data_IF_990180618636
#
_entry.id   IF_990180618636
#
_cell.length_a   1.000
_cell.length_b   1.000
_cell.length_c   1.000
_cell.angle_alpha   90.00
_cell.angle_beta   90.00
_cell.angle_gamma   90.00
#
_symmetry.space_group_name_H-M   'P 1'
#
loop_
_entity.id
_entity.type
_entity.pdbx_description
1 polymer ?
#
# COMPACT_ATOMS: atom_id res chain seq x y z
N UNK A 1 26.58 -25.55 13.39
CA UNK A 1 25.04 -25.64 12.78
C UNK A 1 25.09 -26.88 12.00
N UNK A 2 26.24 -27.78 11.54
CA UNK A 2 26.21 -28.57 10.72
C UNK A 2 26.09 -28.16 9.18
N UNK A 3 25.76 -27.07 9.10
CA UNK A 3 25.68 -26.53 7.61
C UNK A 3 26.97 -26.94 6.68
N UNK A 4 26.15 -27.20 5.31
CA UNK A 4 27.07 -27.01 4.27
C UNK A 4 27.03 -26.36 2.92
N UNK A 5 28.08 -26.36 2.27
CA UNK A 5 27.79 -25.17 1.05
C UNK A 5 26.61 -25.98 0.37
N UNK A 6 25.97 -27.08 0.28
CA UNK A 6 24.90 -27.12 -0.64
C UNK A 6 23.59 -26.42 0.38
N UNK A 7 23.68 -25.88 1.41
CA UNK A 7 22.66 -25.60 1.94
C UNK A 7 22.52 -24.07 1.53
N UNK A 8 23.37 -23.30 1.26
CA UNK A 8 23.29 -22.14 0.41
C UNK A 8 22.94 -22.13 -0.83
N UNK A 9 22.93 -23.26 -1.45
CA UNK A 9 22.80 -23.53 -3.36
C UNK A 9 21.14 -23.16 -3.31
N UNK A 10 20.47 -23.11 -1.86
CA UNK A 10 18.90 -22.82 -2.25
C UNK A 10 18.27 -22.23 -0.63
N UNK A 11 19.15 -21.34 -0.16
CA UNK A 11 19.09 -20.10 0.93
C UNK A 11 18.60 -18.85 0.15
N UNK A 12 17.55 -18.35 1.19
CA UNK A 12 17.25 -16.97 0.44
C UNK A 12 17.66 -16.42 1.88
N UNK A 13 19.06 -15.43 1.61
CA UNK A 13 19.89 -14.71 2.30
C UNK A 13 19.44 -13.06 2.13
N UNK A 14 19.11 -12.32 2.87
CA UNK A 14 18.46 -10.96 3.24
C UNK A 14 19.39 -10.11 3.62
N UNK A 15 20.26 -8.87 3.09
CA UNK A 15 21.89 -8.50 3.95
C UNK A 15 20.80 -7.05 4.12
N UNK A 16 20.48 -6.99 5.44
CA UNK A 16 19.31 -5.92 6.06
C UNK A 16 19.99 -5.05 7.10
N UNK A 17 19.64 -3.44 7.27
CA UNK A 17 20.27 -3.04 8.32
C UNK A 17 20.03 -3.59 9.62
N UNK A 18 21.12 -3.71 10.75
CA UNK A 18 21.42 -4.01 12.15
C UNK A 18 20.65 -2.99 12.95
N UNK A 19 20.48 -1.78 12.70
CA UNK A 19 19.91 -0.94 14.02
C UNK A 19 18.68 -1.05 14.48
N UNK A 20 18.50 -0.40 15.82
CA UNK A 20 17.25 -0.37 16.33
C UNK A 20 16.47 1.10 15.68
N UNK A 21 15.29 0.89 16.06
CA UNK A 21 14.28 2.14 15.62
C UNK A 21 14.57 2.92 16.89
N UNK A 22 14.68 4.30 16.28
CA UNK A 22 14.73 4.78 17.28
C UNK A 22 14.08 6.96 16.71
N UNK A 23 14.50 7.82 17.69
CA UNK A 23 13.90 8.91 17.23
C UNK A 23 14.67 9.91 16.38
N UNK A 24 14.33 10.52 15.80
CA UNK A 24 15.21 11.60 14.84
C UNK A 24 14.54 13.00 15.00
N UNK A 25 15.77 13.87 15.08
CA UNK A 25 15.27 15.39 15.52
C UNK A 25 15.97 15.90 16.10
N UNK A 26 15.83 16.96 16.63
CA UNK A 26 15.95 17.74 17.86
C UNK A 26 14.80 17.22 18.90
N UNK A 27 13.77 17.46 18.36
CA UNK A 27 12.26 17.50 18.88
C UNK A 27 11.92 16.21 19.08
N UNK A 28 12.75 14.97 18.26
CA UNK A 28 12.09 13.55 18.66
C UNK A 28 10.64 14.01 17.64
N UNK A 29 10.69 13.94 16.99
CA UNK A 29 9.44 14.58 15.85
C UNK A 29 9.01 13.46 15.43
N UNK A 30 10.09 12.32 14.55
CA UNK A 30 10.45 11.75 14.10
C UNK A 30 11.02 10.10 13.99
N UNK A 31 10.19 8.98 13.75
CA UNK A 31 10.97 7.64 13.90
C UNK A 31 11.53 7.26 12.51
N UNK A 32 13.04 6.79 13.24
CA UNK A 32 13.95 6.24 12.17
C UNK A 32 13.98 4.92 12.07
N UNK A 33 13.81 3.79 11.18
CA UNK A 33 13.97 2.63 11.66
C UNK A 33 13.69 1.72 10.06
N UNK A 34 14.29 1.08 9.93
CA UNK A 34 14.31 -0.29 8.73
C UNK A 34 12.92 -0.84 8.54
N UNK A 35 12.67 -0.72 7.23
CA UNK A 35 11.03 -1.59 6.80
C UNK A 35 9.67 -0.75 7.31
N UNK A 36 9.58 0.39 7.21
CA UNK A 36 8.92 1.34 7.49
C UNK A 36 7.97 1.09 6.26
N UNK A 37 8.49 1.11 4.71
CA UNK A 37 8.15 0.11 3.56
C UNK A 37 8.25 -1.15 3.93
N UNK A 38 6.65 -1.80 4.25
CA UNK A 38 5.85 -1.32 4.36
C UNK A 38 4.99 -1.79 6.15
N UNK A 39 5.96 -2.17 6.79
CA UNK A 39 5.19 -2.27 8.08
C UNK A 39 4.60 -1.76 8.71
N UNK A 40 4.91 -0.07 8.55
CA UNK A 40 3.97 1.49 9.18
C UNK A 40 2.32 0.99 8.55
N UNK A 41 2.22 0.83 7.38
CA UNK A 41 0.71 0.40 7.00
C UNK A 41 0.44 -0.82 7.19
N UNK A 42 0.90 -1.95 6.63
CA UNK A 42 0.47 -3.29 6.98
C UNK A 42 0.28 -3.82 9.09
N UNK A 43 1.05 -3.23 9.82
CA UNK A 43 0.74 -3.51 11.10
C UNK A 43 -0.97 -2.47 11.57
N UNK A 44 -0.87 -1.60 11.39
CA UNK A 44 -2.24 -1.07 11.76
C UNK A 44 -3.54 -2.24 10.96
N UNK A 45 -3.26 -2.06 9.37
CA UNK A 45 -4.39 -3.29 8.32
C UNK A 45 -4.20 -4.77 9.56
N UNK A 46 -3.51 -5.18 9.74
CA UNK A 46 -3.57 -6.75 10.28
C UNK A 46 -3.89 -6.29 11.95
N UNK A 47 -3.81 -5.04 12.71
CA UNK A 47 -4.33 -5.28 14.31
C UNK A 47 -6.26 -4.52 14.05
N UNK A 48 -6.53 -4.28 12.66
CA UNK A 48 -7.67 -3.82 12.65
C UNK A 48 -8.63 -4.73 12.68
N UNK A 49 -8.01 -5.94 12.12
CA UNK A 49 -8.86 -7.68 12.38
C UNK A 49 -9.04 -7.78 13.69
N UNK A 50 -8.82 -7.33 14.63
CA UNK A 50 -8.82 -7.54 16.46
C UNK A 50 -9.76 -6.73 16.69
N UNK A 51 -10.14 -5.22 16.17
CA UNK A 51 -11.24 -4.80 16.89
C UNK A 51 -12.52 -5.15 16.06
N UNK A 52 -13.58 -4.56 16.65
CA UNK A 52 -15.10 -5.00 16.21
C UNK A 52 -15.26 -4.98 14.58
N UNK A 53 -15.39 -6.15 14.34
CA UNK A 53 -15.92 -6.83 12.84
C UNK A 53 -17.14 -5.73 12.81
N UNK A 54 -17.44 -5.46 11.68
CA UNK A 54 -18.53 -5.61 11.39
C UNK A 54 -19.63 -6.60 10.93
N UNK A 55 -21.06 -6.98 11.54
CA UNK A 55 -21.89 -8.51 11.64
C UNK A 55 -21.88 -8.33 10.05
N UNK A 56 -22.10 -7.29 9.54
CA UNK A 56 -22.67 -7.27 7.72
C UNK A 56 -21.62 -7.81 6.75
N UNK A 57 -20.60 -7.60 6.63
CA UNK A 57 -19.67 -7.52 5.99
C UNK A 57 -18.18 -8.68 6.23
N UNK A 58 -17.67 -9.32 5.28
CA UNK A 58 -16.39 -9.71 5.64
C UNK A 58 -15.31 -9.06 5.52
N UNK A 59 -14.37 -9.32 6.42
CA UNK A 59 -13.01 -8.77 6.43
C UNK A 59 -12.39 -9.31 5.97
N UNK A 60 -11.45 -9.21 5.01
CA UNK A 60 -10.30 -9.64 4.98
C UNK A 60 -8.89 -8.79 5.04
N UNK A 61 -7.98 -9.29 5.43
CA UNK A 61 -6.08 -8.35 4.94
C UNK A 61 -5.62 -9.48 4.43
N UNK A 62 -4.77 -8.96 3.50
CA UNK A 62 -3.94 -9.86 2.81
C UNK A 62 -2.46 -8.97 3.35
N UNK A 63 -1.11 -9.44 3.61
CA UNK A 63 -0.24 -9.09 3.13
C UNK A 63 0.86 -9.73 1.99
N UNK A 64 0.53 -9.07 0.96
CA UNK A 64 1.13 -9.40 -0.10
C UNK A 64 2.71 -9.48 -0.29
N UNK A 65 3.38 -10.48 -0.63
CA UNK A 65 5.17 -10.42 -0.96
C UNK A 65 4.96 -10.26 -2.38
N UNK A 66 6.53 -9.67 -2.35
CA UNK A 66 7.15 -9.44 -3.58
C UNK A 66 6.38 -8.09 -4.27
N UNK A 67 5.94 -7.04 -3.51
CA UNK A 67 5.59 -5.95 -4.03
C UNK A 67 6.66 -5.33 -4.40
N UNK A 68 7.64 -4.90 -4.15
CA UNK A 68 9.17 -4.07 -4.45
C UNK A 68 9.50 -5.33 -6.11
N UNK A 69 9.12 -5.67 -6.22
CA UNK A 69 9.77 -6.84 -7.77
C UNK A 69 9.08 -7.19 -8.41
N UNK A 70 7.61 -6.57 -8.49
CA UNK A 70 6.20 -6.32 -9.48
C UNK A 70 5.23 -7.65 -9.26
N UNK A 71 5.74 -7.43 -7.77
CA UNK A 71 4.11 -8.12 -7.20
C UNK A 71 4.14 -9.81 -8.25
N UNK A 72 5.11 -10.29 -8.56
CA UNK A 72 5.03 -11.45 -9.24
C UNK A 72 5.27 -12.96 -8.69
N UNK A 73 5.11 -14.08 -8.63
CA UNK A 73 5.05 -15.32 -8.36
C UNK A 73 4.28 -15.64 -7.80
N UNK A 74 4.40 -16.92 -6.78
CA UNK A 74 2.50 -17.78 -6.07
C UNK A 74 2.76 -16.85 -5.00
N UNK A 75 3.26 -16.01 -4.64
CA UNK A 75 3.30 -14.96 -3.48
C UNK A 75 2.71 -13.94 -2.96
N UNK A 76 3.15 -13.30 -4.64
CA UNK A 76 2.42 -11.71 -4.93
C UNK A 76 1.48 -11.59 -5.03
N UNK A 77 0.82 -10.32 -5.26
CA UNK A 77 0.03 -9.70 -5.58
C UNK A 77 -0.96 -10.78 -7.16
N UNK A 78 0.01 -10.67 -7.86
CA UNK A 78 -0.93 -11.04 -9.40
C UNK A 78 -0.73 -12.65 -9.35
N UNK A 79 -0.78 -13.39 -8.49
CA UNK A 79 -1.17 -14.76 -8.31
C UNK A 79 -2.22 -15.02 -8.11
N UNK A 80 -3.11 -15.93 -8.34
CA UNK A 80 -4.44 -16.23 -8.48
C UNK A 80 -4.94 -16.69 -7.25
N UNK A 81 -3.86 -17.05 -6.31
CA UNK A 81 -4.83 -17.73 -4.59
C UNK A 81 -5.17 -16.49 -3.64
N UNK A 82 -5.66 -15.48 -4.38
CA UNK A 82 -6.66 -14.44 -3.95
C UNK A 82 -7.68 -14.10 -4.58
N UNK A 83 -7.73 -14.55 -5.92
CA UNK A 83 -8.88 -14.62 -6.36
C UNK A 83 -9.61 -16.34 -6.27
N UNK A 84 -9.04 -17.29 -6.18
CA UNK A 84 -9.28 -18.19 -6.15
C UNK A 84 -9.96 -18.74 -4.52
N UNK A 85 -9.37 -18.23 -4.09
CA UNK A 85 -9.95 -17.87 -2.16
C UNK A 85 -11.13 -17.17 -1.81
N UNK A 86 -11.48 -16.36 -2.39
CA UNK A 86 -12.82 -15.86 -2.23
C UNK A 86 -13.57 -15.97 -3.64
N UNK A 87 -13.60 -17.03 -4.38
CA UNK A 87 -14.46 -17.41 -5.25
C UNK A 87 -14.58 -18.87 -4.16
N UNK A 88 -13.67 -19.58 -3.57
CA UNK A 88 -14.22 -20.38 -3.11
C UNK A 88 -14.31 -20.22 -1.43
N UNK A 89 -14.62 -19.10 -0.88
CA UNK A 89 -15.29 -18.50 0.25
C UNK A 89 -16.48 -18.32 -0.31
N UNK A 90 -16.55 -17.50 -1.69
CA UNK A 90 -18.60 -17.23 -2.09
C UNK A 90 -19.49 -18.26 -2.28
N UNK A 91 -18.63 -19.72 -2.64
CA UNK A 91 -19.18 -20.86 -2.92
C UNK A 91 -19.41 -20.95 -1.86
N UNK A 92 -19.03 -21.19 -0.40
CA UNK A 92 -19.40 -22.33 0.49
C UNK A 92 -20.58 -21.18 1.43
N UNK A 93 -20.74 -19.93 0.87
CA UNK A 93 -22.04 -19.12 1.09
C UNK A 93 -23.20 -19.11 0.39
N UNK A 94 -22.76 -20.23 -0.83
CA UNK A 94 -23.95 -20.00 -1.84
C UNK A 94 -23.77 -18.89 -2.85
N UNK A 95 -22.82 -18.13 -2.75
CA UNK A 95 -22.37 -16.60 -3.54
C UNK A 95 -21.79 -16.87 -4.78
N UNK A 96 -21.77 -16.14 -5.55
CA UNK A 96 -20.72 -16.12 -6.52
C UNK A 96 -19.51 -15.19 -6.79
N UNK A 97 -18.70 -15.79 -6.46
CA UNK A 97 -17.54 -15.01 -6.72
C UNK A 97 -16.87 -13.73 -7.04
N UNK A 98 -17.63 -14.02 -8.25
CA UNK A 98 -17.07 -12.24 -8.92
C UNK A 98 -18.32 -11.19 -8.95
N UNK A 99 -19.81 -11.90 -8.62
CA UNK A 99 -19.98 -10.54 -7.90
C UNK A 99 -19.74 -10.63 -6.56
N UNK A 100 -19.40 -11.14 -5.33
CA UNK A 100 -18.55 -10.74 -4.28
C UNK A 100 -17.37 -9.66 -4.20
N UNK A 101 -16.45 -9.85 -5.40
CA UNK A 101 -15.66 -9.04 -6.00
C UNK A 101 -16.13 -7.67 -6.49
N UNK A 102 -16.91 -8.03 -7.05
CA UNK A 102 -17.57 -6.49 -7.45
C UNK A 102 -18.58 -5.41 -6.56
N UNK A 103 -18.59 -5.78 -5.64
CA UNK A 103 -19.21 -5.51 -4.23
C UNK A 103 -18.24 -5.35 -3.42
N UNK A 104 -17.06 -5.94 -3.72
CA UNK A 104 -15.62 -5.58 -2.42
C UNK A 104 -15.44 -4.16 -2.71
N UNK A 105 -14.66 -3.54 -1.32
CA UNK A 105 -13.80 -2.02 -1.71
C UNK A 105 -12.30 -2.75 -0.69
N UNK A 106 -11.70 -1.87 -1.18
CA UNK A 106 -10.38 -2.69 -1.06
C UNK A 106 -9.18 -1.03 -0.57
N UNK A 107 -9.00 -0.88 1.06
CA UNK A 107 -8.10 0.17 0.87
C UNK A 107 -6.42 -0.72 0.61
N UNK A 108 -5.75 -0.63 -0.20
CA UNK A 108 -4.42 -1.03 -0.37
C UNK A 108 -3.38 0.70 0.29
N UNK A 109 -3.19 -0.55 1.27
CA UNK A 109 -2.38 0.50 2.12
C UNK A 109 -0.85 -0.13 2.01
N UNK A 110 -0.32 1.16 1.96
CA UNK A 110 1.17 1.32 1.41
C UNK A 110 1.29 2.59 1.85
N UNK A 111 3.08 2.90 1.90
CA UNK A 111 3.99 4.26 2.19
C UNK A 111 3.81 5.01 1.18
N UNK A 112 3.73 6.27 1.25
CA UNK A 112 3.52 7.26 0.37
C UNK A 112 5.02 8.19 0.32
N UNK A 113 5.76 8.54 -0.78
CA UNK A 113 7.05 9.76 -1.11
C UNK A 113 6.55 10.71 -0.04
N UNK A 114 6.88 10.85 1.09
CA UNK A 114 6.93 12.15 1.93
C UNK A 114 7.46 13.16 1.35
N UNK A 115 7.47 14.67 0.84
CA UNK A 115 7.72 15.81 0.22
C UNK A 115 9.25 15.95 0.74
N UNK A 116 10.22 16.04 -0.01
CA UNK A 116 11.85 16.20 0.88
C UNK A 116 12.34 17.32 0.10
N UNK A 117 12.56 18.07 0.98
CA UNK A 117 13.20 19.68 0.69
C UNK A 117 14.56 19.80 -0.19
N UNK A 118 15.36 18.59 0.33
CA UNK A 118 16.21 18.07 -0.22
C UNK A 118 16.65 17.66 -1.86
N UNK A 119 15.25 16.86 -2.12
CA UNK A 119 15.05 16.68 -3.20
C UNK A 119 14.05 16.90 -4.17
N UNK A 120 13.65 18.03 -3.63
CA UNK A 120 12.14 19.05 -4.33
C UNK A 120 12.01 18.22 -6.12
N UNK A 121 13.09 18.46 -6.91
CA UNK A 121 13.25 18.36 -8.25
C UNK A 121 12.35 16.92 -8.73
N UNK A 122 12.80 15.97 -7.83
CA UNK A 122 11.88 14.48 -8.24
C UNK A 122 10.28 14.62 -7.75
N UNK A 123 9.35 15.71 -6.98
CA UNK A 123 8.51 15.98 -6.08
C UNK A 123 7.71 17.05 -7.21
N UNK A 124 6.24 16.74 -7.12
CA UNK A 124 5.47 17.75 -7.54
C UNK A 124 4.32 18.38 -6.63
N UNK A 125 4.91 19.34 -5.48
CA UNK A 125 4.83 20.29 -4.46
C UNK A 125 3.29 19.93 -4.15
N UNK A 126 2.60 20.36 -5.10
CA UNK A 126 1.18 20.83 -4.82
C UNK A 126 0.25 19.05 -5.15
N UNK A 127 1.14 18.13 -5.00
CA UNK A 127 0.12 16.49 -5.30
C UNK A 127 1.54 15.91 -4.66
N UNK A 128 2.23 16.20 -3.61
CA UNK A 128 2.99 15.78 -2.78
C UNK A 128 2.44 15.18 -0.82
N UNK A 129 2.37 14.67 -0.66
CA UNK A 129 2.20 14.07 1.02
C UNK A 129 3.60 14.97 1.81
N UNK A 130 2.80 15.36 2.70
CA UNK A 130 3.76 15.64 4.08
C UNK A 130 4.03 15.29 5.23
N UNK A 131 4.89 14.87 5.55
CA UNK A 131 5.47 14.39 6.87
C UNK A 131 4.52 14.79 8.03
N UNK A 132 4.11 14.68 9.23
CA UNK A 132 3.19 14.88 10.16
C UNK A 132 1.85 15.98 9.61
N UNK A 133 1.48 15.13 8.22
CA UNK A 133 -0.30 16.17 7.82
C UNK A 133 -0.87 15.04 7.82
N UNK A 134 -0.95 14.22 8.31
CA UNK A 134 -1.88 12.87 8.86
C UNK A 134 -1.53 11.99 7.37
N UNK A 135 -2.43 10.99 7.10
CA UNK A 135 -2.23 9.70 6.38
C UNK A 135 -2.43 10.46 4.87
N UNK A 136 -1.80 10.19 4.07
CA UNK A 136 -1.94 10.26 1.93
C UNK A 136 -2.70 9.01 1.60
N UNK A 137 -3.67 9.35 0.65
CA UNK A 137 -4.57 8.77 -0.16
C UNK A 137 -4.12 9.31 -1.31
N UNK A 138 -3.96 8.65 -2.16
CA UNK A 138 -3.02 8.93 -3.55
C UNK A 138 -4.74 8.76 -4.66
N UNK A 139 -4.78 9.85 -5.66
CA UNK A 139 -5.55 9.54 -6.83
C UNK A 139 -4.66 9.49 -7.84
N UNK A 140 -4.55 8.35 -8.39
CA UNK A 140 -4.05 8.01 -9.43
C UNK A 140 -4.79 8.52 -10.84
N UNK A 141 -4.38 9.69 -11.67
CA UNK A 141 -4.68 10.44 -12.52
C UNK A 141 -3.75 9.79 -13.50
N UNK A 142 -4.93 8.88 -14.68
CA UNK A 142 -3.81 8.32 -15.68
C UNK A 142 -3.21 9.34 -16.60
N UNK A 143 -1.96 9.41 -16.74
CA UNK A 143 -1.02 10.76 -17.52
C UNK A 143 -1.48 9.87 -19.36
N UNK A 144 -2.35 11.58 -19.82
CA UNK A 144 -3.09 11.15 -21.27
C UNK A 144 -1.80 10.91 -22.19
N UNK A 145 -0.36 11.02 -21.72
CA UNK A 145 0.76 10.38 -22.25
C UNK A 145 1.05 9.11 -21.96
N UNK A 146 1.01 8.30 -21.38
CA UNK A 146 1.14 6.96 -20.86
C UNK A 146 2.76 6.75 -20.73
N UNK A 147 2.82 7.94 -20.29
CA UNK A 147 3.98 8.03 -19.98
C UNK A 147 4.90 7.75 -18.17
N UNK A 148 5.84 7.53 -18.38
CA UNK A 148 6.12 7.09 -16.79
C UNK A 148 5.71 7.49 -15.65
N UNK A 149 5.28 6.86 -14.58
CA UNK A 149 4.50 7.09 -13.28
C UNK A 149 3.26 6.73 -13.12
N UNK A 150 2.78 7.22 -14.04
CA UNK A 150 1.00 7.45 -13.72
C UNK A 150 0.62 5.77 -14.40
N UNK A 151 1.16 5.25 -15.40
CA UNK A 151 1.08 4.18 -16.19
C UNK A 151 1.01 2.80 -15.68
N UNK A 152 0.24 2.26 -14.87
CA UNK A 152 -0.08 0.84 -14.00
C UNK A 152 -0.45 1.46 -12.91
N UNK A 153 -0.86 2.57 -12.06
CA UNK A 153 -1.28 2.84 -10.99
C UNK A 153 -3.03 2.25 -11.22
N UNK A 154 -3.55 2.56 -10.20
CA UNK A 154 -5.19 2.58 -10.04
C UNK A 154 -5.68 3.75 -10.36
N UNK A 155 -6.96 4.00 -10.61
CA UNK A 155 -7.98 4.82 -10.69
C UNK A 155 -9.11 4.76 -10.13
N UNK A 156 -8.39 5.54 -8.46
CA UNK A 156 -9.77 4.86 -7.26
C UNK A 156 -11.00 6.26 -8.11
N UNK A 157 -12.21 5.43 -7.77
CA UNK A 157 -13.36 6.29 -7.72
C UNK A 157 -13.75 7.16 -6.83
N UNK A 158 -14.37 8.34 -7.39
CA UNK A 158 -14.58 9.39 -6.95
C UNK A 158 -15.80 8.95 -5.48
N UNK A 159 -16.96 7.65 -6.07
CA UNK A 159 -17.60 7.58 -5.10
C UNK A 159 -16.98 7.28 -3.73
N UNK A 160 -15.85 6.07 -3.91
CA UNK A 160 -15.27 5.23 -2.91
C UNK A 160 -14.16 6.60 -1.80
N UNK A 161 -13.46 7.13 -2.75
CA UNK A 161 -13.08 8.11 -2.35
C UNK A 161 -13.60 9.32 -1.09
N UNK A 162 -14.97 9.69 -1.82
CA UNK A 162 -15.75 10.65 -0.62
C UNK A 162 -16.08 9.51 0.50
N UNK A 163 -16.35 8.39 0.64
CA UNK A 163 -16.80 7.59 1.47
C UNK A 163 -15.48 7.68 2.51
N UNK A 164 -14.53 7.33 1.68
CA UNK A 164 -12.81 7.53 2.96
C UNK A 164 -12.89 8.78 3.87
N UNK A 165 -12.60 10.27 2.75
CA UNK A 165 -12.72 11.10 3.57
C UNK A 165 -13.99 11.41 4.48
N UNK A 166 -15.03 10.81 4.32
CA UNK A 166 -16.31 11.24 4.78
C UNK A 166 -15.70 10.50 6.39
N UNK A 167 -15.49 9.23 6.41
CA UNK A 167 -15.29 8.33 7.43
C UNK A 167 -13.86 9.02 8.23
N UNK A 168 -12.70 9.76 7.47
CA UNK A 168 -11.67 10.19 8.36
C UNK A 168 -12.37 11.17 9.10
N UNK A 169 -13.07 12.15 8.66
CA UNK A 169 -13.63 13.45 8.75
C UNK A 169 -14.49 12.87 10.46
N UNK A 170 -15.36 12.19 10.20
CA UNK A 170 -15.96 11.75 11.12
C UNK A 170 -15.80 10.90 12.41
N UNK A 171 -14.34 10.44 12.20
CA UNK A 171 -13.68 10.02 12.98
C UNK A 171 -12.20 10.68 13.56
N UNK A 172 -12.40 11.88 13.37
CA UNK A 172 -11.28 12.86 13.38
C UNK A 172 -9.71 12.54 12.81
N UNK A 173 -9.98 11.86 11.94
CA UNK A 173 -8.13 11.63 11.21
C UNK A 173 -8.12 12.62 9.97
N UNK A 174 -6.68 13.05 10.92
CA UNK A 174 -6.31 14.24 9.71
C UNK A 174 -5.36 12.99 8.42
N UNK A 175 -6.31 13.93 7.49
CA UNK A 175 -5.98 13.40 5.98
C UNK A 175 -5.14 14.18 5.11
N UNK A 176 -4.80 13.73 4.28
CA UNK A 176 -3.96 14.69 2.76
C UNK A 176 -4.23 14.18 1.14
N UNK A 177 -4.16 15.03 0.02
CA UNK A 177 -4.19 14.18 -1.04
C UNK A 177 -2.46 13.81 -1.39
N UNK A 178 -2.11 13.04 -2.18
CA UNK A 178 -0.85 13.00 -2.39
C UNK A 178 -0.50 12.38 -3.81
N UNK A 179 0.47 12.13 -4.66
CA UNK A 179 0.65 11.23 -5.72
C UNK A 179 2.53 11.19 -5.14
N UNK A 180 2.74 9.85 -5.49
CA UNK A 180 4.06 9.48 -6.10
C UNK A 180 4.96 10.06 -6.73
N UNK A 181 5.57 10.92 -6.55
CA UNK A 181 6.63 11.29 -7.92
C UNK A 181 6.03 12.50 -8.37
N UNK A 182 6.70 13.19 -9.55
CA UNK A 182 6.37 14.46 -10.59
C UNK A 182 5.54 13.22 -11.79
N UNK A 183 4.76 14.36 -12.62
CA UNK A 183 3.77 13.58 -13.24
C UNK A 183 5.01 14.12 -14.64
N UNK A 184 4.42 12.62 -15.67
CA UNK A 184 5.73 12.79 -16.52
C UNK A 184 6.66 12.84 -16.56
N UNK A 185 7.21 12.52 -15.33
CA UNK A 185 8.95 12.23 -15.09
C UNK A 185 9.17 11.24 -14.30
N UNK A 186 8.17 10.99 -13.33
CA UNK A 186 8.29 9.17 -12.37
C UNK A 186 7.52 9.48 -11.56
N UNK A 187 7.49 8.27 -10.90
CA UNK A 187 6.25 7.93 -9.57
C UNK A 187 6.24 6.34 -9.70
N UNK A 188 5.57 5.90 -9.30
CA UNK A 188 5.20 4.35 -9.00
C UNK A 188 3.84 4.36 -8.74
N UNK A 189 3.46 3.08 -8.84
CA UNK A 189 2.17 2.79 -8.36
C UNK A 189 2.04 1.50 -7.35
N UNK A 190 0.78 0.79 -6.53
CA UNK A 190 1.55 0.20 -5.72
C UNK A 190 0.37 -1.11 -5.89
N UNK A 191 0.33 -2.03 -5.15
CA UNK A 191 -1.07 -3.39 -5.60
C UNK A 191 -1.93 -2.93 -5.69
N UNK A 192 -2.57 -1.71 -5.46
CA UNK A 192 -3.87 -1.87 -5.43
C UNK A 192 -4.37 -1.85 -7.48
N UNK A 193 -3.71 -1.17 -8.01
CA UNK A 193 -3.97 -1.82 -10.05
C UNK A 193 -4.22 -3.60 -10.09
N UNK A 194 -3.79 -4.44 -9.20
CA UNK A 194 -4.00 -6.01 -9.30
C UNK A 194 -5.20 -5.76 -9.24
N UNK A 195 -5.33 -5.38 -7.84
CA UNK A 195 -6.74 -5.71 -6.80
C UNK A 195 -7.72 -5.16 -7.74
N UNK A 196 -7.89 -3.64 -8.51
CA UNK A 196 -8.53 -3.36 -9.13
C UNK A 196 -9.30 -3.82 -10.17
N UNK A 197 -8.25 -4.64 -10.39
CA UNK A 197 -8.39 -5.56 -12.23
C UNK A 197 -9.05 -7.02 -11.68
N UNK A 198 -9.41 -7.10 -10.63
CA UNK A 198 -10.44 -8.18 -10.00
C UNK A 198 -12.05 -7.73 -10.11
N UNK A 199 -12.13 -6.62 -10.19
CA UNK A 199 -13.59 -5.72 -10.31
C UNK A 199 -13.69 -5.39 -9.02
N UNK A 200 -12.65 -5.04 -7.57
CA UNK A 200 -12.75 -4.57 -6.54
C UNK A 200 -12.52 -3.07 -6.37
N UNK A 201 -13.29 -2.35 -6.31
CA UNK A 201 -13.38 -0.65 -6.04
C UNK A 201 -12.00 -0.66 -5.14
N UNK A 202 -11.19 -0.06 -5.02
CA UNK A 202 -9.92 0.24 -4.67
C UNK A 202 -9.09 2.00 -4.44
N UNK A 203 -8.70 1.90 -3.24
CA UNK A 203 -8.06 3.33 -2.92
C UNK A 203 -6.76 3.23 -2.58
N UNK A 204 -5.78 3.88 -2.62
CA UNK A 204 -4.21 4.21 -2.19
C UNK A 204 -4.45 4.86 -0.68
N UNK A 205 -3.94 4.12 -0.12
CA UNK A 205 -3.82 4.93 0.93
C UNK A 205 -2.32 4.46 2.20
N UNK A 206 -2.01 5.25 2.62
CA UNK A 206 -0.87 5.26 3.90
C UNK A 206 -0.28 6.11 4.30
N UNK A 207 0.92 5.86 4.94
CA UNK A 207 1.81 6.50 5.70
C UNK A 207 2.71 7.74 5.25
N UNK A 208 2.94 9.31 5.52
CA UNK A 208 3.70 9.89 4.03
C UNK A 208 5.53 9.57 5.34
N UNK A 209 6.37 8.95 4.54
CA UNK A 209 7.99 8.91 4.14
C UNK A 209 8.92 9.61 3.69
N UNK A 210 9.99 9.39 4.26
CA UNK A 210 11.53 10.29 3.85
C UNK A 210 12.35 8.59 3.91
N UNK A 211 12.77 8.47 2.80
CA UNK A 211 13.97 7.32 2.30
C UNK A 211 13.71 5.81 2.11
N UNK A 212 11.84 5.90 1.42
CA UNK A 212 11.11 4.89 1.36
C UNK A 212 12.13 3.79 1.63
N UNK A 213 13.05 3.21 0.84
CA UNK A 213 13.82 2.11 1.10
C UNK A 213 15.56 2.15 1.23
N UNK A 214 15.79 2.97 2.34
CA UNK A 214 16.93 3.56 2.49
C UNK A 214 16.45 3.55 4.18
N UNK A 215 17.52 2.99 5.26
CA UNK A 215 17.29 3.59 5.84
C UNK A 215 17.27 4.99 6.94
#
# INVERSE_FOLDING_TARGET
YGMTEADFLSAELCCVPAFNACDIGFDRSFVGAYGHDDRVCSYPAYTALFEEASEEHTTMVVLADKEEIGSEGSTGMQCAIFTDLIDALAASFGAIGAEVRAHSKCLSADVNAGFDPNFKDVCEPLNSTFLSCGAGYAFTYPSPTGSRGKGGSNDASAEFVGEIRKLFNENGVVWQTGELGKVDVGGGGTVAKFIAKMNIDTVDIGVPVISMHSP
#
